data_IF_275090166363
#
_entry.id   IF_275090166363
#
_cell.length_a   1.000
_cell.length_b   1.000
_cell.length_c   1.000
_cell.angle_alpha   90.00
_cell.angle_beta   90.00
_cell.angle_gamma   90.00
#
_symmetry.space_group_name_H-M   'P 1'
#
loop_
_entity.id
_entity.type
_entity.pdbx_description
1 polymer ?
#
# COMPACT_ATOMS: atom_id res chain seq x y z
N UNK A 1 10.44 6.06 -12.69
CA UNK A 1 10.23 5.83 -11.67
C UNK A 1 10.61 4.57 -10.40
N UNK A 2 11.22 5.13 -9.20
CA UNK A 2 10.99 3.92 -8.65
C UNK A 2 10.14 2.69 -8.22
N UNK A 3 10.28 1.32 -8.33
CA UNK A 3 8.72 0.66 -8.24
C UNK A 3 8.02 0.62 -7.19
N UNK A 4 8.77 0.67 -6.03
CA UNK A 4 8.15 0.29 -4.59
C UNK A 4 7.39 1.76 -4.36
N UNK A 5 7.50 2.91 -4.88
CA UNK A 5 6.77 4.09 -5.10
C UNK A 5 5.50 4.17 -6.10
N UNK A 6 5.47 4.04 -6.94
CA UNK A 6 4.59 3.43 -7.84
C UNK A 6 3.89 2.27 -7.25
N UNK A 7 4.10 1.49 -6.95
CA UNK A 7 3.28 0.70 -6.07
C UNK A 7 2.58 0.87 -4.70
N UNK A 8 3.27 1.77 -4.22
CA UNK A 8 2.21 2.83 -3.14
C UNK A 8 1.05 3.62 -3.54
N UNK A 9 1.81 4.11 -4.67
CA UNK A 9 0.55 5.47 -5.31
C UNK A 9 -0.40 4.40 -5.38
N UNK A 10 -0.58 3.65 -6.42
CA UNK A 10 -1.18 2.16 -6.75
C UNK A 10 -2.54 1.73 -5.67
N UNK A 11 -1.67 1.44 -4.77
CA UNK A 11 -2.05 0.38 -3.44
C UNK A 11 -3.15 2.18 -3.00
N UNK A 12 -2.78 3.24 -3.25
CA UNK A 12 -3.87 4.28 -2.32
C UNK A 12 -4.98 4.09 -3.30
N UNK A 13 -4.98 4.72 -4.73
CA UNK A 13 -5.80 4.85 -5.57
C UNK A 13 -7.22 4.02 -4.95
N UNK A 14 -8.30 4.13 -4.44
CA UNK A 14 -9.27 4.11 -4.45
C UNK A 14 -10.21 3.82 -5.68
N UNK A 15 -10.32 4.26 -6.80
CA UNK A 15 -11.12 3.95 -7.94
C UNK A 15 -9.96 2.56 -8.60
N UNK A 16 -11.02 1.55 -8.78
CA UNK A 16 -10.90 0.38 -8.85
C UNK A 16 -10.31 0.05 -10.70
N UNK A 17 -11.40 1.01 -10.91
CA UNK A 17 -10.64 1.12 -12.85
C UNK A 17 -9.24 1.67 -12.83
N UNK A 18 -9.06 2.76 -12.19
CA UNK A 18 -7.88 3.76 -12.29
C UNK A 18 -6.70 2.34 -11.83
N UNK A 19 -6.66 1.84 -10.58
CA UNK A 19 -5.65 1.50 -10.41
C UNK A 19 -5.67 0.09 -11.15
N UNK A 20 -6.44 -0.78 -11.31
CA UNK A 20 -6.28 -1.83 -12.64
C UNK A 20 -5.18 -1.42 -13.90
N UNK A 21 -5.56 -0.34 -14.37
CA UNK A 21 -4.83 0.48 -15.11
C UNK A 21 -3.69 0.77 -15.29
N UNK A 22 -3.53 1.26 -13.97
CA UNK A 22 -2.54 1.64 -13.41
C UNK A 22 -1.01 0.36 -13.14
N UNK A 23 -1.77 -0.74 -12.21
CA UNK A 23 -1.07 -1.44 -12.25
C UNK A 23 -0.86 -2.74 -13.60
N UNK A 24 -1.59 -2.43 -14.51
CA UNK A 24 -1.48 -2.92 -15.83
C UNK A 24 -0.12 -2.83 -16.47
N UNK A 25 -0.26 -1.22 -16.77
CA UNK A 25 0.94 -0.40 -17.16
C UNK A 25 2.45 -0.11 -16.23
N UNK A 26 2.26 -1.20 -14.94
CA UNK A 26 3.89 -0.89 -14.52
C UNK A 26 4.88 -1.61 -14.97
N UNK A 27 5.83 -1.18 -15.03
CA UNK A 27 7.31 -1.54 -15.15
C UNK A 27 8.06 -2.33 -14.24
N UNK A 28 7.37 -3.96 -14.19
CA UNK A 28 7.76 -4.42 -13.06
C UNK A 28 9.61 -4.56 -13.08
N UNK A 29 10.26 -4.48 -14.02
CA UNK A 29 11.47 -4.34 -14.16
C UNK A 29 12.32 -2.96 -13.47
N UNK A 30 11.31 -2.02 -13.05
CA UNK A 30 11.71 -1.10 -12.62
C UNK A 30 12.87 -1.06 -11.15
N UNK A 31 13.82 0.23 -11.45
CA UNK A 31 14.68 0.13 -10.09
C UNK A 31 13.63 -0.27 -8.58
N UNK A 32 14.98 -1.21 -7.90
CA UNK A 32 14.36 -0.97 -6.28
C UNK A 32 15.54 -0.02 -5.79
N UNK A 33 14.92 0.48 -4.91
CA UNK A 33 16.15 1.39 -3.85
C UNK A 33 15.33 0.63 -2.39
N UNK A 34 16.47 -0.21 -2.29
CA UNK A 34 16.36 -0.77 -0.89
C UNK A 34 16.57 0.29 0.38
N UNK A 35 17.69 1.30 0.33
CA UNK A 35 17.59 2.12 1.16
C UNK A 35 16.76 3.74 1.23
N UNK A 36 16.11 3.09 0.32
CA UNK A 36 14.58 4.43 0.15
C UNK A 36 13.35 3.75 1.26
N UNK A 37 13.02 4.79 2.11
CA UNK A 37 12.29 5.12 3.56
C UNK A 37 11.16 5.85 3.02
N UNK A 38 9.55 4.66 3.14
CA UNK A 38 8.49 5.25 2.92
C UNK A 38 7.79 5.54 4.25
N UNK A 39 6.88 6.81 4.20
CA UNK A 39 6.24 7.05 5.57
C UNK A 39 4.47 6.34 5.16
N UNK A 40 4.23 6.06 6.36
CA UNK A 40 2.89 4.99 5.87
C UNK A 40 1.62 5.89 5.93
N UNK A 41 1.43 5.53 4.59
CA UNK A 41 0.11 6.39 4.39
C UNK A 41 -0.98 6.24 5.31
N UNK A 42 -1.93 7.65 5.47
CA UNK A 42 -2.89 7.03 6.25
C UNK A 42 -4.11 6.15 6.52
N UNK A 43 -3.73 5.24 4.95
CA UNK A 43 -5.03 4.47 5.22
C UNK A 43 -5.07 3.85 3.88
N UNK A 44 -5.48 2.74 3.81
CA UNK A 44 -5.49 2.09 2.02
C UNK A 44 -7.12 1.67 1.86
N UNK A 45 -7.80 2.00 0.72
CA UNK A 45 -8.93 1.59 0.23
C UNK A 45 -9.67 0.28 0.55
N UNK A 46 -10.47 0.00 1.34
CA UNK A 46 -11.07 -1.30 2.19
C UNK A 46 -10.01 -1.99 3.20
N UNK A 47 -9.09 -1.40 3.59
CA UNK A 47 -8.55 -1.58 5.32
C UNK A 47 -9.23 -0.74 5.98
N UNK A 48 -10.07 -1.62 6.62
CA UNK A 48 -10.46 -0.87 8.52
C UNK A 48 -9.34 -0.43 8.96
N UNK A 49 -9.46 0.31 9.52
CA UNK A 49 -8.25 1.11 10.29
C UNK A 49 -7.84 -0.54 11.69
N UNK A 50 -6.57 -0.23 12.01
CA UNK A 50 -5.82 -1.55 12.69
C UNK A 50 -6.81 -1.08 13.89
N UNK A 51 -7.22 -2.33 14.16
CA UNK A 51 -7.79 -2.91 15.50
C UNK A 51 -6.51 -2.74 16.47
N UNK A 52 -7.40 -1.93 17.94
CA UNK A 52 -6.73 -1.56 19.28
C UNK A 52 -5.84 -3.42 19.50
N UNK A 53 -4.82 -3.01 19.74
CA UNK A 53 -4.19 -4.51 20.75
C UNK A 53 -4.76 -4.54 22.14
N UNK A 54 -5.91 -5.78 22.17
CA UNK A 54 -5.99 -5.95 23.50
C UNK A 54 -4.83 -6.85 24.27
N UNK A 55 -4.84 -6.71 25.32
CA UNK A 55 -4.46 -7.90 26.29
C UNK A 55 -4.92 -8.95 26.25
N UNK A 56 -4.03 -10.09 26.58
CA UNK A 56 -4.82 -11.73 26.59
C UNK A 56 -5.45 -11.84 27.54
N UNK A 57 -5.83 -11.39 28.77
CA UNK A 57 -6.39 -11.44 29.44
C UNK A 57 -7.87 -11.36 28.65
N UNK A 58 -8.20 -10.30 27.50
CA UNK A 58 -9.35 -9.76 27.25
C UNK A 58 -10.03 -10.45 25.85
N UNK A 59 -9.19 -11.49 25.79
CA UNK A 59 -9.30 -12.30 24.20
C UNK A 59 -10.23 -13.19 24.28
N UNK A 60 -11.36 -13.64 23.96
CA UNK A 60 -12.51 -14.57 24.27
C UNK A 60 -12.35 -15.91 23.34
#
# INVERSE_FOLDING_TARGET
MELRAACLELLALADPVAKAAGVAALDRAGPIDCACVFDEPPGVPGRSARPPLLPHTQIK
#
